data_IF_441220164499
#
_entry.id   IF_441220164499
#
_cell.length_a   1.000
_cell.length_b   1.000
_cell.length_c   1.000
_cell.angle_alpha   90.00
_cell.angle_beta   90.00
_cell.angle_gamma   90.00
#
_symmetry.space_group_name_H-M   'P 1'
#
loop_
_entity.id
_entity.type
_entity.pdbx_description
1 polymer ?
#
# COMPACT_ATOMS: atom_id res chain seq x y z
N UNK A 1 8.93 12.27 10.16
CA UNK A 1 7.48 11.58 10.15
C UNK A 1 7.59 10.72 11.56
N UNK A 2 8.88 10.07 11.72
CA UNK A 2 8.44 9.99 13.45
C UNK A 2 8.38 10.64 14.64
N UNK A 3 9.23 11.79 14.21
CA UNK A 3 8.42 13.51 15.30
C UNK A 3 6.61 13.77 15.33
N UNK A 4 6.17 13.29 14.25
CA UNK A 4 4.79 13.57 14.09
C UNK A 4 4.04 12.54 15.00
N UNK A 5 3.77 13.43 15.86
CA UNK A 5 3.22 12.81 17.65
C UNK A 5 1.74 11.84 16.64
N UNK A 6 1.45 10.81 16.54
CA UNK A 6 0.51 9.98 16.14
C UNK A 6 -0.44 9.87 17.28
N UNK A 7 -0.17 10.30 18.63
CA UNK A 7 -1.01 9.86 19.49
C UNK A 7 -1.72 11.53 19.56
N UNK A 8 -1.31 12.91 18.92
CA UNK A 8 -2.65 13.67 18.84
C UNK A 8 -3.98 13.33 18.61
N UNK A 9 -4.96 13.68 19.32
CA UNK A 9 -6.17 13.45 18.74
C UNK A 9 -7.13 12.12 19.21
N UNK A 10 -5.79 11.42 19.86
CA UNK A 10 -6.00 10.36 20.44
C UNK A 10 -6.75 8.97 18.96
N UNK A 11 -6.29 9.40 17.78
CA UNK A 11 -7.26 8.60 16.38
C UNK A 11 -6.12 7.47 15.91
N UNK A 12 -4.84 7.28 16.29
CA UNK A 12 -4.10 6.59 16.21
C UNK A 12 -4.34 5.02 16.60
N UNK A 13 -4.83 3.87 15.74
CA UNK A 13 -4.65 2.60 16.22
C UNK A 13 -3.43 1.62 16.35
N UNK A 14 -2.73 2.01 15.27
CA UNK A 14 -1.71 1.37 15.19
C UNK A 14 -0.51 2.32 15.19
N UNK A 15 0.72 2.32 15.90
CA UNK A 15 1.86 3.24 16.16
C UNK A 15 2.71 2.43 15.29
N UNK A 16 3.49 3.52 14.55
CA UNK A 16 4.22 3.09 13.50
C UNK A 16 5.37 1.89 13.64
N UNK A 17 5.66 1.77 14.94
CA UNK A 17 6.63 0.77 15.49
C UNK A 17 5.68 -0.23 16.78
N UNK A 18 5.72 -1.16 16.28
CA UNK A 18 4.91 -1.83 17.23
C UNK A 18 5.86 -2.87 18.04
N UNK A 19 5.23 -3.84 18.87
CA UNK A 19 5.74 -4.53 20.24
C UNK A 19 5.91 -3.91 21.47
N UNK A 20 6.28 -4.91 22.39
CA UNK A 20 6.32 -4.52 23.68
C UNK A 20 8.20 -3.65 23.71
N UNK A 21 8.29 -3.38 22.77
CA UNK A 21 10.09 -2.60 22.92
C UNK A 21 10.33 -1.47 21.46
N UNK A 22 8.72 -1.52 20.85
CA UNK A 22 8.43 -0.56 19.56
C UNK A 22 9.66 -0.75 18.57
N UNK A 23 10.06 -1.82 18.52
CA UNK A 23 11.08 -1.89 17.45
C UNK A 23 10.40 -2.51 15.94
N UNK A 24 9.19 -3.56 15.66
CA UNK A 24 8.89 -3.76 15.12
C UNK A 24 7.88 -2.78 13.98
N UNK A 25 8.50 -2.25 13.08
CA UNK A 25 7.86 -1.06 11.65
C UNK A 25 6.00 -2.01 11.08
N UNK A 26 5.32 -0.74 11.59
CA UNK A 26 4.46 -1.40 10.78
C UNK A 26 4.01 -1.17 9.39
N UNK A 27 3.71 -2.32 8.52
CA UNK A 27 3.45 -1.94 7.22
C UNK A 27 2.69 -1.50 6.78
N UNK A 28 1.82 -1.09 7.35
CA UNK A 28 0.39 0.05 7.50
C UNK A 28 -0.11 0.78 8.24
N UNK A 29 -0.95 1.53 8.06
CA UNK A 29 -1.35 2.95 9.24
C UNK A 29 -2.69 2.09 9.54
N UNK A 30 -3.55 2.27 10.96
CA UNK A 30 -4.63 2.58 11.17
C UNK A 30 -5.23 3.46 12.25
N UNK A 31 -5.66 4.24 11.68
CA UNK A 31 -6.50 5.25 12.77
C UNK A 31 -8.02 5.40 12.82
N UNK A 32 -8.80 5.87 13.85
CA UNK A 32 -10.10 6.15 14.09
C UNK A 32 -10.64 7.24 12.93
N UNK A 33 -11.99 7.06 12.43
CA UNK A 33 -12.45 8.25 11.25
C UNK A 33 -12.57 9.33 12.44
N UNK A 34 -12.14 10.70 11.96
CA UNK A 34 -12.65 11.66 12.79
C UNK A 34 -14.11 12.23 12.53
N UNK A 35 -14.78 11.86 14.04
CA UNK A 35 -15.84 12.55 13.82
C UNK A 35 -16.42 14.09 14.62
N UNK A 36 -17.28 14.27 14.48
CA UNK A 36 -17.66 16.07 14.78
C UNK A 36 -17.95 16.10 16.48
N UNK A 37 -18.92 14.76 16.98
CA UNK A 37 -18.71 14.87 18.10
C UNK A 37 -18.61 13.29 18.80
N UNK A 38 -18.35 13.22 19.87
CA UNK A 38 -18.62 12.14 20.71
C UNK A 38 -16.96 11.00 19.76
N UNK A 39 -17.25 9.43 20.20
CA UNK A 39 -16.68 8.75 19.62
C UNK A 39 -16.66 7.78 18.60
N UNK A 40 -15.99 6.88 17.74
CA UNK A 40 -16.28 5.52 17.13
C UNK A 40 -15.06 4.86 17.09
N UNK A 41 -15.20 3.53 16.92
CA UNK A 41 -14.75 2.29 16.80
C UNK A 41 -14.65 1.99 15.48
N UNK A 42 -14.99 2.80 14.64
CA UNK A 42 -14.50 2.00 13.44
C UNK A 42 -13.17 3.08 13.07
N UNK A 43 -11.97 2.49 12.63
CA UNK A 43 -11.45 2.51 11.86
C UNK A 43 -10.93 2.78 10.36
N UNK A 44 -10.34 3.33 9.71
CA UNK A 44 -9.26 3.13 8.06
C UNK A 44 -8.17 2.34 8.34
N UNK A 45 -8.35 1.83 7.92
CA UNK A 45 -6.42 0.59 7.31
C UNK A 45 -6.39 1.35 6.12
N UNK A 46 -4.88 1.90 5.99
CA UNK A 46 -4.50 2.37 4.82
C UNK A 46 -2.94 1.35 4.74
N UNK A 47 -2.70 0.79 3.35
CA UNK A 47 -1.14 -0.31 3.34
C UNK A 47 -0.65 0.53 1.87
N UNK A 48 0.45 -0.10 1.58
CA UNK A 48 0.95 -0.32 0.33
C UNK A 48 1.43 -1.28 -0.51
N UNK A 49 1.50 -1.30 -1.85
CA UNK A 49 2.46 -2.67 -2.50
C UNK A 49 3.46 -1.80 -3.21
N UNK A 50 4.41 -2.17 -3.03
CA UNK A 50 5.71 -1.79 -4.40
C UNK A 50 6.82 -2.67 -4.43
N UNK A 51 7.24 -3.23 -5.79
CA UNK A 51 8.14 -4.15 -5.88
C UNK A 51 9.30 -3.54 -7.01
N UNK A 52 10.09 -2.71 -6.40
CA UNK A 52 11.11 -2.32 -7.51
C UNK A 52 11.66 -3.56 -8.80
N UNK A 53 12.30 -4.31 -8.00
CA UNK A 53 13.52 -5.25 -8.59
C UNK A 53 12.33 -6.40 -9.26
N UNK A 54 10.48 -6.60 -9.23
CA UNK A 54 9.91 -7.27 -10.39
C UNK A 54 9.78 -5.74 -11.37
N UNK A 55 9.06 -4.97 -10.96
CA UNK A 55 9.01 -3.66 -11.45
C UNK A 55 9.91 -3.77 -12.72
N UNK A 56 11.64 -4.18 -12.52
CA UNK A 56 12.02 -3.36 -13.06
C UNK A 56 12.52 -4.83 -14.43
N UNK A 57 12.06 -5.86 -14.04
CA UNK A 57 12.13 -7.44 -14.38
C UNK A 57 10.44 -6.99 -15.48
N UNK A 58 9.51 -7.23 -15.46
CA UNK A 58 8.44 -6.62 -15.25
C UNK A 58 7.48 -5.83 -15.16
N UNK A 59 7.24 -4.55 -15.65
CA UNK A 59 6.33 -3.49 -15.30
C UNK A 59 5.08 -4.34 -14.90
N UNK A 60 4.38 -5.07 -16.17
CA UNK A 60 3.56 -5.59 -15.74
C UNK A 60 3.12 -6.32 -14.12
N UNK A 61 4.13 -7.63 -13.90
CA UNK A 61 4.05 -8.56 -12.79
C UNK A 61 4.58 -7.37 -11.55
N UNK A 62 5.37 -6.39 -11.65
CA UNK A 62 5.32 -5.52 -10.51
C UNK A 62 4.40 -4.99 -9.96
N UNK A 63 3.44 -4.21 -11.07
CA UNK A 63 2.06 -3.59 -10.55
C UNK A 63 1.11 -4.96 -10.46
N UNK A 64 1.00 -5.76 -10.64
CA UNK A 64 -0.09 -6.44 -10.20
C UNK A 64 0.53 -7.26 -8.67
N UNK A 65 1.62 -7.74 -8.54
CA UNK A 65 1.48 -7.63 -7.34
C UNK A 65 2.05 -6.72 -6.16
N UNK A 66 2.18 -5.24 -6.87
CA UNK A 66 1.56 -4.43 -5.50
C UNK A 66 0.54 -4.08 -5.13
N UNK A 67 -0.36 -4.74 -6.12
CA UNK A 67 -1.97 -4.41 -5.82
C UNK A 67 -2.06 -5.70 -4.70
N UNK A 68 -1.89 -6.54 -5.05
CA UNK A 68 -1.71 -8.07 -4.23
C UNK A 68 -1.40 -7.91 -2.95
N UNK A 69 0.08 -7.57 -2.75
CA UNK A 69 0.75 -6.84 -1.59
C UNK A 69 0.03 -5.74 -0.74
N UNK A 70 -0.41 -4.88 -1.55
CA UNK A 70 -1.44 -4.10 -0.63
C UNK A 70 -2.67 -4.31 0.05
N UNK A 71 -3.31 -5.61 -0.92
CA UNK A 71 -4.06 -6.20 -0.45
C UNK A 71 -4.40 -7.07 0.58
N UNK A 72 -3.11 -7.86 0.36
CA UNK A 72 -2.55 -8.71 1.74
C UNK A 72 -2.11 -8.12 3.24
N UNK A 73 -1.49 -6.74 3.02
CA UNK A 73 -1.72 -6.37 3.91
C UNK A 73 -2.82 -5.58 4.63
N UNK A 74 -3.57 -5.20 4.21
CA UNK A 74 -4.72 -4.81 4.65
C UNK A 74 -5.30 -6.21 5.55
N UNK A 75 -5.24 -7.20 4.95
CA UNK A 75 -6.32 -8.67 5.30
C UNK A 75 -5.29 -8.73 6.71
N UNK A 76 -4.46 -8.50 6.47
CA UNK A 76 -3.14 -9.12 8.00
C UNK A 76 -2.82 -7.91 8.98
N UNK A 77 -4.14 -7.16 8.37
CA UNK A 77 -4.01 -5.98 9.27
C UNK A 77 -5.09 -5.95 10.32
N UNK A 78 -5.82 -7.59 9.58
CA UNK A 78 -7.91 -7.05 10.27
C UNK A 78 -8.83 -6.06 9.48
N UNK A 79 -8.16 -5.60 8.40
CA UNK A 79 -9.14 -4.87 7.62
C UNK A 79 -10.10 -6.00 6.80
N UNK A 80 -11.41 -5.20 5.86
CA UNK A 80 -12.26 -5.94 5.42
C UNK A 80 -11.59 -6.00 3.55
N UNK A 81 -11.54 -6.91 3.29
CA UNK A 81 -10.77 -7.27 2.10
C UNK A 81 -12.03 -6.27 0.67
N UNK A 82 -12.81 -7.31 0.90
CA UNK A 82 -14.06 -6.81 0.16
C UNK A 82 -14.12 -5.20 -0.14
N UNK A 83 -14.29 -4.60 0.94
CA UNK A 83 -14.59 -2.90 1.04
C UNK A 83 -13.29 -2.11 0.50
N UNK A 84 -12.33 -2.82 0.11
CA UNK A 84 -11.39 -2.05 -0.19
C UNK A 84 -11.08 -1.30 -1.40
N UNK A 85 -11.00 0.04 -1.75
CA UNK A 85 -10.59 0.53 -2.50
C UNK A 85 -9.11 1.29 -2.95
N UNK A 86 -8.72 1.06 -4.00
CA UNK A 86 -7.26 1.38 -4.66
C UNK A 86 -7.08 2.70 -5.16
N UNK A 87 -5.74 3.07 -4.94
CA UNK A 87 -5.17 4.40 -5.37
C UNK A 87 -3.76 4.29 -5.99
N UNK A 88 -3.22 4.77 -7.41
CA UNK A 88 -2.44 3.98 -7.81
C UNK A 88 -1.42 5.64 -8.10
N UNK A 89 0.15 5.27 -7.38
CA UNK A 89 0.75 5.96 -7.90
C UNK A 89 1.99 5.63 -9.20
N UNK A 90 2.32 6.53 -9.92
CA UNK A 90 2.83 5.65 -10.92
C UNK A 90 4.42 7.49 -10.88
N UNK A 91 5.46 6.21 -11.30
CA UNK A 91 6.58 7.06 -11.38
C UNK A 91 7.65 6.68 -12.80
N UNK A 92 7.58 6.64 -13.84
CA UNK A 92 8.19 6.59 -14.46
C UNK A 92 9.39 7.35 -15.55
N UNK A 93 10.60 7.09 -15.85
CA UNK A 93 11.31 7.73 -17.02
C UNK A 93 11.21 8.75 -18.01
N UNK A 94 11.97 9.51 -17.79
CA UNK A 94 10.75 10.02 -19.65
C UNK A 94 10.84 9.72 -20.79
N UNK A 95 9.59 9.57 -21.00
CA UNK A 95 9.25 8.88 -22.14
C UNK A 95 9.66 9.14 -23.86
N UNK A 96 9.92 10.35 -23.83
CA UNK A 96 10.32 10.91 -25.25
C UNK A 96 9.43 10.44 -26.21
N UNK A 97 10.11 10.26 -27.39
CA UNK A 97 9.17 9.81 -28.31
C UNK A 97 9.97 8.23 -28.80
N UNK A 98 10.51 7.21 -27.47
CA UNK A 98 10.81 6.17 -27.83
C UNK A 98 9.33 5.30 -27.23
N UNK A 99 8.98 4.54 -28.19
CA UNK A 99 8.21 3.56 -27.99
C UNK A 99 7.71 2.56 -26.99
N UNK A 100 9.25 1.87 -26.37
CA UNK A 100 10.03 1.03 -25.36
C UNK A 100 9.25 1.85 -24.03
N UNK A 101 9.89 2.75 -24.10
CA UNK A 101 9.50 3.70 -22.96
C UNK A 101 8.08 3.79 -22.10
N UNK A 102 7.21 4.08 -23.35
CA UNK A 102 6.07 4.03 -23.46
C UNK A 102 5.04 3.05 -22.97
N UNK A 103 5.53 2.02 -23.44
CA UNK A 103 5.45 0.29 -23.56
C UNK A 103 5.57 0.07 -21.85
N UNK A 104 6.15 1.05 -21.19
CA UNK A 104 6.40 0.35 -19.48
C UNK A 104 5.47 0.71 -18.66
N UNK A 105 4.86 2.19 -18.46
CA UNK A 105 3.26 2.16 -17.94
C UNK A 105 2.29 1.93 -18.44
N UNK A 106 2.04 1.67 -19.65
CA UNK A 106 1.15 0.44 -20.62
C UNK A 106 1.14 -0.96 -19.75
N UNK A 107 2.07 -1.69 -19.84
CA UNK A 107 2.04 -2.87 -19.15
C UNK A 107 1.87 -2.75 -17.88
N UNK A 108 2.82 -1.49 -17.25
CA UNK A 108 1.88 -1.30 -15.55
C UNK A 108 0.88 -1.81 -15.50
N UNK A 109 -0.27 -0.49 -16.23
CA UNK A 109 -1.50 -0.35 -15.91
C UNK A 109 -2.36 -1.82 -16.03
N UNK A 110 -1.86 -2.24 -17.44
CA UNK A 110 -2.81 -3.74 -17.85
C UNK A 110 -2.23 -4.62 -16.17
N UNK A 111 -1.60 -4.47 -15.71
CA UNK A 111 -0.86 -5.62 -14.36
C UNK A 111 -1.85 -5.19 -13.29
N UNK A 112 -1.67 -3.87 -13.03
CA UNK A 112 -2.60 -2.96 -11.65
C UNK A 112 -4.16 -3.58 -12.09
N UNK A 113 -4.46 -3.42 -14.01
CA UNK A 113 -6.26 -3.77 -14.15
C UNK A 113 -6.62 -5.12 -13.97
N UNK A 114 -5.56 -6.09 -14.34
CA UNK A 114 -5.75 -8.02 -14.00
C UNK A 114 -5.63 -8.02 -12.89
N UNK A 115 -5.43 -7.19 -11.69
CA UNK A 115 -5.10 -7.37 -10.51
C UNK A 115 -7.02 -7.14 -10.30
N UNK A 116 -7.17 -5.34 -10.51
CA UNK A 116 -8.35 -5.36 -10.06
C UNK A 116 -9.67 -6.22 -10.61
N UNK A 117 -9.67 -6.73 -11.54
CA UNK A 117 -10.66 -7.58 -12.58
C UNK A 117 -10.78 -8.77 -11.21
N UNK A 118 -9.39 -9.68 -11.28
CA UNK A 118 -9.23 -10.96 -10.63
C UNK A 118 -9.82 -10.63 -9.04
N UNK A 119 -9.49 -9.75 -8.47
CA UNK A 119 -9.79 -9.13 -7.23
C UNK A 119 -11.09 -8.84 -6.82
N UNK A 120 -11.72 -8.19 -7.65
CA UNK A 120 -13.58 -7.74 -8.02
C UNK A 120 -13.11 -6.10 -6.99
N UNK A 121 -12.11 -6.03 -7.38
CA UNK A 121 -11.56 -4.22 -6.21
C UNK A 121 -11.18 -2.96 -7.48
N UNK A 122 -12.03 -2.18 -7.06
CA UNK A 122 -12.02 -0.61 -7.97
C UNK A 122 -10.62 0.09 -7.23
N UNK A 123 -10.59 0.99 -8.40
CA UNK A 123 -9.69 1.76 -7.94
C UNK A 123 -9.93 3.38 -8.28
N UNK A 124 -9.96 4.13 -7.28
CA UNK A 124 -10.68 5.20 -7.27
C UNK A 124 -9.69 6.18 -8.45
N UNK A 125 -8.92 6.07 -8.99
CA UNK A 125 -7.74 7.29 -9.16
C UNK A 125 -6.68 6.40 -8.97
N UNK A 126 -5.33 7.91 -9.22
CA UNK A 126 -4.60 8.03 -8.68
C UNK A 126 -3.79 8.94 -9.64
N UNK A 127 -2.13 9.35 -10.11
CA UNK A 127 -1.69 10.12 -9.88
C UNK A 127 0.06 9.66 -10.99
N UNK A 128 0.17 10.13 -11.64
CA UNK A 128 1.36 9.67 -12.97
C UNK A 128 2.50 10.97 -12.72
N UNK A 129 3.56 10.41 -13.19
CA UNK A 129 4.34 11.10 -13.73
C UNK A 129 5.47 10.47 -14.50
N UNK A 130 5.81 11.12 -15.45
CA UNK A 130 7.16 10.84 -16.56
C UNK A 130 8.12 11.45 -16.36
N UNK A 131 8.69 11.59 -15.49
CA UNK A 131 10.21 12.64 -15.44
C UNK A 131 10.84 11.99 -14.45
N UNK A 132 11.08 10.96 -14.39
CA UNK A 132 12.09 10.23 -13.64
C UNK A 132 13.02 10.11 -14.07
N UNK A 133 13.92 10.80 -15.00
CA UNK A 133 15.49 10.70 -15.59
C UNK A 133 16.07 11.87 -15.03
N UNK A 134 17.30 11.53 -14.92
CA UNK A 134 18.78 12.26 -14.56
C UNK A 134 19.69 11.80 -15.13
N UNK A 135 20.42 12.71 -15.70
CA UNK A 135 21.74 12.32 -16.85
C UNK A 135 21.32 11.17 -17.10
N UNK A 136 21.95 9.91 -16.99
CA UNK A 136 22.45 8.96 -17.42
C UNK A 136 20.82 7.91 -16.82
N UNK A 137 20.63 8.11 -15.65
CA UNK A 137 19.83 7.29 -14.50
C UNK A 137 18.13 7.42 -15.15
N UNK A 138 17.58 6.49 -14.83
CA UNK A 138 16.29 6.40 -15.07
C UNK A 138 15.98 5.52 -13.81
N UNK A 139 14.58 6.15 -13.37
CA UNK A 139 14.05 5.43 -11.99
C UNK A 139 13.62 4.19 -12.62
N UNK A 140 13.60 3.04 -12.05
CA UNK A 140 12.51 1.66 -12.05
C UNK A 140 11.07 1.76 -12.44
N UNK A 141 10.71 1.04 -13.26
CA UNK A 141 9.15 1.42 -13.53
C UNK A 141 8.38 1.07 -12.17
N UNK A 142 8.04 1.88 -11.82
CA UNK A 142 7.11 2.20 -10.72
C UNK A 142 5.49 1.98 -10.74
N UNK A 143 5.12 1.20 -10.47
CA UNK A 143 3.63 1.56 -9.96
C UNK A 143 3.28 0.91 -8.26
N UNK A 144 2.71 2.08 -7.60
CA UNK A 144 2.73 1.65 -6.22
C UNK A 144 1.54 1.55 -5.91
N UNK A 145 0.60 0.53 -4.99
CA UNK A 145 -0.53 0.39 -4.77
C UNK A 145 -0.90 1.10 -3.76
N UNK A 146 -1.52 1.59 -3.33
CA UNK A 146 -2.56 2.04 -2.32
C UNK A 146 -3.63 1.76 -2.24
N UNK A 147 -4.15 0.82 -1.03
CA UNK A 147 -5.45 0.01 -0.27
C UNK A 147 -5.72 0.65 1.05
N UNK A 148 -6.96 0.96 0.86
CA UNK A 148 -7.99 1.86 1.46
C UNK A 148 -8.97 1.13 2.25
N UNK A 149 -9.47 0.32 2.78
CA UNK A 149 -10.46 -0.34 4.05
C UNK A 149 -10.91 0.03 5.21
N UNK A 150 -11.96 -0.17 5.68
CA UNK A 150 -12.28 -0.60 6.85
C UNK A 150 -12.59 -1.29 8.20
N UNK A 151 -11.93 -1.03 9.26
CA UNK A 151 -11.49 -1.96 10.08
C UNK A 151 -12.48 -1.36 11.88
N UNK A 152 -12.81 -2.48 12.32
CA UNK A 152 -12.93 -1.84 13.72
C UNK A 152 -11.16 -1.91 14.57
N UNK A 153 -11.44 -0.54 15.11
CA UNK A 153 -10.20 -0.63 16.13
C UNK A 153 -9.53 -1.48 16.96
N UNK A 154 -11.13 -2.39 17.43
CA UNK A 154 -10.08 -3.83 18.35
C UNK A 154 -9.92 -4.46 17.48
N UNK A 155 -9.95 -4.85 16.27
CA UNK A 155 -10.23 -5.63 15.64
C UNK A 155 -8.32 -5.85 14.70
N UNK A 156 -7.92 -4.68 14.72
CA UNK A 156 -6.74 -4.23 14.36
C UNK A 156 -5.66 -5.13 14.64
N UNK A 157 -4.80 -5.83 14.14
CA UNK A 157 -3.65 -6.73 14.37
C UNK A 157 -2.18 -5.71 14.32
N UNK A 158 -1.48 -5.95 14.58
CA UNK A 158 -0.30 -5.36 14.37
C UNK A 158 1.01 -6.34 14.50
N UNK A 159 2.01 -5.98 13.84
CA UNK A 159 2.76 -6.88 13.13
C UNK A 159 3.45 -7.86 13.83
N UNK A 160 4.53 -7.51 15.30
CA UNK A 160 5.30 -8.23 16.06
C UNK A 160 4.85 -9.48 16.26
N UNK A 161 5.27 -10.31 16.99
CA UNK A 161 4.87 -11.73 16.93
C UNK A 161 4.42 -11.88 18.55
N UNK A 162 3.68 -12.35 18.72
CA UNK A 162 2.58 -12.36 19.96
C UNK A 162 3.12 -13.18 21.14
N UNK A 163 3.39 -14.60 20.57
CA UNK A 163 3.29 -15.39 21.17
C UNK A 163 4.97 -16.41 21.23
N UNK A 164 5.31 -16.93 21.86
CA UNK A 164 6.61 -17.91 21.96
C UNK A 164 5.96 -19.22 21.41
N UNK A 165 6.34 -19.72 20.35
CA UNK A 165 5.40 -21.02 19.95
C UNK A 165 4.55 -20.77 18.74
N UNK A 166 3.99 -19.77 18.49
CA UNK A 166 2.99 -19.64 17.39
C UNK A 166 3.78 -20.35 15.70
N UNK A 167 3.08 -20.74 15.35
CA UNK A 167 3.28 -21.15 13.89
C UNK A 167 3.55 -19.93 12.75
N UNK A 168 4.48 -20.32 12.17
CA UNK A 168 4.93 -19.56 11.05
C UNK A 168 4.33 -20.27 9.50
N UNK A 169 3.08 -19.46 8.81
CA UNK A 169 3.39 -20.02 7.61
C UNK A 169 3.86 -19.26 6.39
N UNK A 170 3.82 -20.06 5.32
CA UNK A 170 4.77 -19.51 4.47
C UNK A 170 4.29 -19.49 3.33
#
# INVERSE_FOLDING_TARGET
>A
VERFDSTIGAASVLMPLGGKHQLTPAEGMAAKLPVLQGETTTATVMTFGYHPAIGSWSPFHGALYAVVESVAKVVAMGGEWRRIRLSFQEYFERLGTDPQRWGKPLAALLGAFEAQVQLGLPAIGGKDSMSGSFQELDVPPTLISFAVSLARAAQVVSPEFKEAGSKLLW
#
